data_IF_036764309089
#
_entry.id   IF_036764309089
#
_cell.length_a   1.000
_cell.length_b   1.000
_cell.length_c   1.000
_cell.angle_alpha   90.00
_cell.angle_beta   90.00
_cell.angle_gamma   90.00
#
_symmetry.space_group_name_H-M   'P 1'
#
loop_
_entity.id
_entity.type
_entity.pdbx_description
1 polymer ?
#
# COMPACT_ATOMS: atom_id res chain seq x y z
N UNK A 1 -1.68 -13.58 -0.63
CA UNK A 1 -0.58 -13.58 -1.34
C UNK A 1 0.08 -12.25 -0.98
N UNK A 2 1.60 -12.62 -0.94
CA UNK A 2 2.09 -11.25 -0.98
C UNK A 2 2.26 -10.48 -1.88
N UNK A 3 2.59 -9.36 -2.00
CA UNK A 3 2.88 -8.66 -2.90
C UNK A 3 3.98 -8.02 -2.90
N UNK A 4 5.16 -7.68 -3.75
CA UNK A 4 6.14 -6.48 -3.69
C UNK A 4 5.67 -5.38 -4.84
N UNK A 5 5.73 -4.14 -3.94
CA UNK A 5 5.47 -2.87 -4.31
C UNK A 5 6.84 -2.12 -4.57
N UNK A 6 6.65 -1.76 -5.66
CA UNK A 6 7.73 -0.39 -5.85
C UNK A 6 7.19 0.87 -5.78
N UNK A 7 8.39 1.89 -5.08
CA UNK A 7 7.77 3.20 -5.09
C UNK A 7 6.57 3.32 -4.34
N UNK A 8 6.08 2.51 -3.25
CA UNK A 8 4.80 2.42 -2.73
C UNK A 8 4.20 3.96 -1.74
N UNK A 9 3.40 4.08 -1.47
CA UNK A 9 3.27 5.16 -0.70
C UNK A 9 2.09 4.81 0.64
N UNK A 10 2.34 4.87 2.09
CA UNK A 10 1.30 4.62 2.77
C UNK A 10 0.24 5.92 2.74
N UNK A 11 -1.13 5.54 2.72
CA UNK A 11 -1.74 6.94 2.66
C UNK A 11 -2.73 7.06 4.13
N UNK A 12 -2.93 7.81 4.66
CA UNK A 12 -3.79 7.52 5.82
C UNK A 12 -5.08 8.30 5.12
N UNK A 13 -5.99 7.62 5.39
CA UNK A 13 -7.21 7.86 4.32
C UNK A 13 -8.05 9.06 5.49
N UNK A 14 -8.08 8.69 6.58
CA UNK A 14 -8.56 10.25 7.57
C UNK A 14 -8.59 11.20 7.56
N UNK A 15 -7.00 11.63 7.63
CA UNK A 15 -6.17 12.73 7.88
C UNK A 15 -5.76 13.45 6.10
N UNK A 16 -5.62 11.82 5.44
CA UNK A 16 -4.60 12.08 4.34
C UNK A 16 -3.44 12.81 4.53
N UNK A 17 -3.06 11.88 5.05
CA UNK A 17 -1.20 11.98 5.42
C UNK A 17 -0.63 11.03 4.76
N UNK A 18 0.00 11.35 3.56
CA UNK A 18 1.17 10.64 3.02
C UNK A 18 2.65 10.34 3.32
N UNK A 19 3.12 8.91 3.63
CA UNK A 19 4.46 8.82 3.77
C UNK A 19 5.09 7.89 3.00
N UNK A 20 5.82 8.02 1.94
CA UNK A 20 6.61 7.46 1.38
C UNK A 20 7.65 6.42 1.84
N UNK A 21 7.07 5.22 1.30
CA UNK A 21 7.73 3.97 1.59
C UNK A 21 9.08 3.61 1.04
N UNK A 22 8.84 3.65 -0.33
CA UNK A 22 9.79 2.91 -1.43
C UNK A 22 9.30 1.82 -1.50
N UNK A 23 10.51 0.99 -1.73
CA UNK A 23 10.32 -0.71 -2.54
C UNK A 23 9.79 -1.75 -0.75
N UNK A 24 8.53 -2.08 -1.05
CA UNK A 24 8.14 -3.11 -0.06
C UNK A 24 7.96 -4.57 0.14
N UNK A 25 7.61 -5.21 1.00
CA UNK A 25 7.01 -6.64 0.47
C UNK A 25 5.41 -6.30 1.67
N UNK A 26 4.08 -6.55 0.84
CA UNK A 26 3.15 -6.29 1.73
C UNK A 26 2.39 -8.03 1.94
N UNK A 27 2.61 -8.31 3.20
CA UNK A 27 1.94 -9.31 3.41
C UNK A 27 0.51 -9.93 3.10
N UNK A 28 0.45 -10.72 2.85
CA UNK A 28 -1.16 -11.29 2.18
C UNK A 28 -2.25 -11.36 3.31
N UNK A 29 -1.81 -11.81 4.51
CA UNK A 29 -3.12 -11.71 5.09
C UNK A 29 -3.13 -10.31 5.74
N UNK A 30 -3.15 -9.11 5.44
CA UNK A 30 -3.34 -8.10 6.02
C UNK A 30 -4.22 -7.61 4.78
N UNK A 31 -4.36 -7.91 3.56
CA UNK A 31 -4.90 -7.48 2.49
C UNK A 31 -6.37 -7.54 2.27
N UNK A 32 -7.35 -6.35 2.41
CA UNK A 32 -8.55 -6.85 2.47
C UNK A 32 -8.88 -6.39 0.54
N UNK A 33 -8.45 -5.47 0.13
CA UNK A 33 -8.84 -5.17 -1.38
C UNK A 33 -7.66 -4.88 -1.90
N UNK A 34 -7.52 -5.43 -3.30
CA UNK A 34 -6.59 -4.54 -4.59
C UNK A 34 -7.31 -3.99 -5.47
N UNK A 35 -7.15 -2.90 -5.54
CA UNK A 35 -7.77 -2.05 -6.91
C UNK A 35 -6.75 -1.29 -7.51
N UNK A 36 -7.27 -1.37 -9.12
CA UNK A 36 -6.15 -0.37 -10.40
C UNK A 36 -6.71 1.07 -10.00
N UNK A 37 -6.22 2.01 -9.78
CA UNK A 37 -6.58 3.25 -10.10
C UNK A 37 -7.36 3.67 -11.37
N UNK A 38 -8.63 3.93 -11.60
CA UNK A 38 -9.33 4.54 -12.46
C UNK A 38 -9.31 5.66 -12.98
#
# INVERSE_FOLDING_TARGET
MNLVLADACERHMKSGAKKPLGRILLKGETITLVQVAN
#
